data_IF_493291925663
#
_entry.id   IF_493291925663
#
_cell.length_a   1.000
_cell.length_b   1.000
_cell.length_c   1.000
_cell.angle_alpha   90.00
_cell.angle_beta   90.00
_cell.angle_gamma   90.00
#
_symmetry.space_group_name_H-M   'P 1'
#
loop_
_entity.id
_entity.type
_entity.pdbx_description
1 polymer ?
#
# COMPACT_ATOMS: atom_id res chain seq x y z
N UNK A 1 8.91 -28.62 62.40
CA UNK A 1 9.88 -29.31 60.99
C UNK A 1 9.73 -27.97 59.60
N UNK A 2 10.15 -26.98 59.95
CA UNK A 2 10.18 -25.82 58.82
C UNK A 2 10.98 -26.92 56.99
N UNK A 3 9.60 -26.50 55.83
CA UNK A 3 9.51 -27.12 54.99
C UNK A 3 10.87 -26.57 54.35
N UNK A 4 11.68 -27.26 53.19
CA UNK A 4 12.96 -26.81 52.96
C UNK A 4 12.53 -25.44 51.91
N UNK A 5 13.44 -24.36 51.88
CA UNK A 5 13.10 -23.43 50.69
C UNK A 5 12.76 -24.20 49.24
N UNK A 6 11.98 -23.77 48.29
CA UNK A 6 11.77 -24.61 46.77
C UNK A 6 13.12 -23.56 46.60
N UNK A 7 13.63 -24.86 45.32
CA UNK A 7 14.64 -24.22 44.65
C UNK A 7 14.63 -23.02 43.48
N UNK A 8 15.26 -21.96 43.56
CA UNK A 8 15.12 -20.82 42.58
C UNK A 8 14.73 -21.90 40.86
N UNK A 9 13.16 -21.05 40.49
CA UNK A 9 12.79 -21.48 39.14
C UNK A 9 14.42 -20.92 38.82
N UNK A 10 14.88 -21.87 37.79
CA UNK A 10 15.81 -21.80 36.67
C UNK A 10 15.34 -20.80 35.82
N UNK A 11 15.80 -19.40 35.58
CA UNK A 11 15.23 -18.71 34.72
C UNK A 11 15.09 -18.78 33.26
N UNK A 12 13.77 -19.14 32.46
CA UNK A 12 13.73 -19.71 31.07
C UNK A 12 15.13 -18.92 29.96
N UNK A 13 16.06 -20.16 29.69
CA UNK A 13 16.97 -19.81 28.77
C UNK A 13 16.53 -19.33 27.45
N UNK A 14 15.95 -18.36 27.24
CA UNK A 14 15.69 -17.43 25.92
C UNK A 14 16.15 -17.47 24.51
N UNK A 15 18.29 -17.57 25.23
CA UNK A 15 18.63 -17.19 24.49
C UNK A 15 19.22 -18.70 23.71
N UNK A 16 18.83 -19.74 24.33
CA UNK A 16 18.88 -20.97 23.96
C UNK A 16 17.58 -21.90 23.01
N UNK A 17 16.59 -21.20 22.63
CA UNK A 17 15.95 -21.51 22.07
C UNK A 17 15.88 -22.53 20.92
N UNK A 18 15.55 -23.21 20.04
CA UNK A 18 15.54 -23.56 18.98
C UNK A 18 15.03 -22.76 17.96
N UNK A 19 15.50 -22.96 16.42
CA UNK A 19 15.44 -21.66 15.63
C UNK A 19 14.04 -22.17 15.19
N UNK A 20 13.65 -23.27 15.07
CA UNK A 20 11.71 -23.22 14.92
C UNK A 20 10.76 -22.92 15.92
N UNK A 21 10.98 -22.83 16.74
CA UNK A 21 10.64 -22.37 18.22
C UNK A 21 10.46 -20.60 18.18
N UNK A 22 11.93 -20.20 17.85
CA UNK A 22 12.44 -18.63 17.40
C UNK A 22 11.47 -18.80 16.58
N UNK A 23 11.31 -19.21 15.23
CA UNK A 23 10.77 -18.63 14.38
C UNK A 23 8.93 -18.73 14.03
N UNK A 24 8.46 -19.71 15.14
CA UNK A 24 7.10 -19.32 15.21
C UNK A 24 7.31 -18.50 16.28
N UNK A 25 7.89 -17.71 16.56
CA UNK A 25 7.70 -16.66 17.43
C UNK A 25 7.82 -15.38 16.80
N UNK A 26 8.76 -14.82 16.07
CA UNK A 26 8.80 -14.27 15.14
C UNK A 26 7.47 -14.10 13.70
N UNK A 27 7.28 -15.01 13.62
CA UNK A 27 6.02 -14.94 12.48
C UNK A 27 4.43 -14.48 13.49
N UNK A 28 4.50 -14.75 14.71
CA UNK A 28 3.39 -14.14 15.47
C UNK A 28 3.58 -12.91 15.91
N UNK A 29 4.78 -11.98 16.02
CA UNK A 29 5.04 -10.87 16.58
C UNK A 29 5.18 -9.67 15.13
N UNK A 30 5.67 -10.54 13.89
CA UNK A 30 5.40 -9.57 12.81
C UNK A 30 6.92 -8.55 12.94
N UNK A 31 6.93 -8.32 11.31
CA UNK A 31 8.12 -7.54 11.08
C UNK A 31 8.59 -6.53 11.88
N UNK A 32 7.93 -5.33 12.64
CA UNK A 32 8.07 -4.66 13.24
C UNK A 32 8.96 -4.66 14.34
N UNK A 33 8.34 -6.05 14.93
CA UNK A 33 8.71 -6.06 16.42
C UNK A 33 9.86 -7.47 16.45
N UNK A 34 10.42 -7.87 15.27
CA UNK A 34 11.54 -8.77 14.84
C UNK A 34 12.58 -7.44 14.75
N UNK A 35 12.20 -6.26 13.71
CA UNK A 35 13.35 -5.89 13.66
C UNK A 35 13.90 -4.57 14.24
N UNK A 36 13.06 -4.00 15.99
CA UNK A 36 13.07 -3.27 16.55
C UNK A 36 13.72 -3.61 17.98
N UNK A 37 13.12 -5.02 18.08
CA UNK A 37 12.96 -5.68 19.61
C UNK A 37 13.48 -7.39 19.78
N UNK A 38 12.79 -7.95 19.05
CA UNK A 38 13.16 -9.50 19.19
C UNK A 38 14.30 -9.55 18.16
N UNK A 39 14.87 -9.44 17.10
CA UNK A 39 16.09 -9.51 16.24
C UNK A 39 17.37 -9.02 16.89
N UNK A 40 17.32 -8.39 18.11
CA UNK A 40 18.53 -7.52 18.66
C UNK A 40 18.53 -7.82 20.25
N UNK A 41 17.52 -8.59 20.53
CA UNK A 41 17.76 -9.46 22.05
C UNK A 41 19.01 -10.33 22.41
N UNK A 42 19.40 -11.13 21.26
CA UNK A 42 20.65 -11.57 21.27
C UNK A 42 21.23 -12.47 20.05
N UNK A 43 22.56 -12.70 19.64
CA UNK A 43 23.21 -13.15 18.67
C UNK A 43 22.34 -14.16 17.64
N UNK A 44 21.40 -15.31 18.54
CA UNK A 44 21.29 -16.43 18.40
C UNK A 44 19.92 -15.77 17.21
N UNK A 45 19.19 -14.89 18.17
CA UNK A 45 17.98 -14.07 17.64
C UNK A 45 18.34 -13.53 16.71
N UNK A 46 19.31 -12.54 16.48
CA UNK A 46 19.63 -12.20 14.87
C UNK A 46 20.03 -12.64 14.09
N UNK A 47 20.98 -14.04 13.91
CA UNK A 47 20.98 -15.08 13.16
C UNK A 47 19.66 -15.75 12.59
N UNK A 48 18.85 -16.09 13.22
CA UNK A 48 17.46 -16.32 13.06
C UNK A 48 16.78 -15.18 12.25
N UNK A 49 16.68 -13.99 12.47
CA UNK A 49 15.85 -12.94 12.02
C UNK A 49 16.30 -12.80 10.38
N UNK A 50 17.73 -12.87 10.29
CA UNK A 50 18.60 -12.26 9.30
C UNK A 50 18.69 -13.61 8.37
N UNK A 51 18.72 -15.05 8.87
CA UNK A 51 18.90 -16.08 7.94
C UNK A 51 17.69 -16.54 7.53
N UNK A 52 16.38 -16.08 7.72
CA UNK A 52 15.23 -17.03 7.01
C UNK A 52 14.83 -15.98 6.55
N UNK A 53 15.14 -15.75 4.77
CA UNK A 53 14.16 -15.10 4.22
C UNK A 53 12.48 -15.78 4.21
N UNK A 54 12.04 -16.43 4.24
CA UNK A 54 10.53 -16.68 4.51
C UNK A 54 9.74 -16.03 5.69
N UNK A 55 10.37 -15.60 6.68
CA UNK A 55 9.95 -15.10 7.92
C UNK A 55 9.78 -13.11 7.26
N UNK A 56 10.14 -13.13 6.01
CA UNK A 56 9.96 -11.64 5.51
C UNK A 56 8.95 -11.72 4.12
N UNK A 57 8.49 -12.90 3.98
CA UNK A 57 7.34 -12.93 2.61
C UNK A 57 6.50 -11.81 3.17
N UNK A 58 5.97 -11.63 4.23
CA UNK A 58 4.87 -11.10 4.20
C UNK A 58 5.61 -9.90 5.26
N UNK A 59 5.98 -8.43 4.71
CA UNK A 59 5.97 -7.09 6.12
C UNK A 59 4.80 -6.15 5.91
N UNK A 60 4.37 -6.27 7.05
CA UNK A 60 3.50 -4.80 7.08
C UNK A 60 3.97 -4.29 7.95
N UNK A 61 4.00 -3.01 8.04
CA UNK A 61 4.46 -1.72 8.43
C UNK A 61 3.30 -1.03 9.01
N UNK A 62 2.40 -1.01 8.34
CA UNK A 62 1.16 -0.33 9.30
C UNK A 62 1.30 0.22 10.24
N UNK A 63 0.47 1.25 10.69
CA UNK A 63 0.01 1.51 12.47
C UNK A 63 1.25 1.30 13.27
N UNK A 64 2.66 0.86 12.55
CA UNK A 64 3.85 1.29 13.43
C UNK A 64 4.99 2.66 12.85
N UNK A 65 3.85 3.78 12.70
CA UNK A 65 4.82 4.98 12.38
C UNK A 65 5.27 5.76 13.57
N UNK A 66 6.19 5.65 13.13
CA UNK A 66 7.19 6.48 14.18
C UNK A 66 8.34 7.65 14.15
N UNK A 67 7.72 8.97 14.21
CA UNK A 67 8.84 10.18 14.10
C UNK A 67 10.46 10.02 13.71
N UNK A 68 10.36 9.12 14.75
CA UNK A 68 11.90 9.40 15.75
C UNK A 68 12.45 7.83 14.95
N UNK A 69 12.00 7.07 14.49
CA UNK A 69 12.27 6.09 13.78
C UNK A 69 12.65 6.22 12.43
N UNK A 70 13.97 5.80 11.32
CA UNK A 70 13.82 5.58 10.13
C UNK A 70 12.83 4.56 9.44
N UNK A 71 11.75 5.02 9.22
CA UNK A 71 11.10 3.82 8.79
C UNK A 71 11.39 3.13 7.34
N UNK A 72 12.04 4.29 6.31
CA UNK A 72 12.75 3.83 4.93
C UNK A 72 14.05 2.88 5.73
N UNK A 73 15.03 2.88 6.55
CA UNK A 73 15.54 1.93 6.69
C UNK A 73 15.12 0.90 7.16
N UNK A 74 14.20 0.94 7.79
CA UNK A 74 12.97 -0.32 8.39
C UNK A 74 12.61 -1.20 7.08
N UNK A 75 12.15 -0.29 6.27
CA UNK A 75 11.47 -1.41 5.42
C UNK A 75 12.80 -1.54 4.59
N UNK A 76 13.78 -1.06 3.96
CA UNK A 76 15.09 -1.55 3.00
C UNK A 76 15.70 -2.83 4.46
N UNK A 77 15.50 -2.44 5.34
CA UNK A 77 15.83 -3.69 5.75
C UNK A 77 15.20 -5.32 6.40
N UNK A 78 13.88 -5.19 5.91
CA UNK A 78 12.92 -6.10 5.78
C UNK A 78 13.14 -6.60 4.73
N UNK A 79 12.93 -5.45 3.08
CA UNK A 79 13.22 -6.18 2.08
C UNK A 79 14.80 -6.69 1.65
N UNK A 80 15.30 -6.24 2.04
CA UNK A 80 16.87 -7.40 2.20
C UNK A 80 16.75 -8.58 2.68
N UNK A 81 16.30 -8.76 3.93
CA UNK A 81 16.09 -9.80 4.72
C UNK A 81 15.26 -11.33 3.70
N UNK A 82 13.91 -10.39 2.91
CA UNK A 82 13.30 -11.01 2.26
C UNK A 82 14.12 -12.07 0.72
N UNK A 83 14.87 -11.61 1.38
CA UNK A 83 16.37 -12.15 -0.71
C UNK A 83 15.28 -12.46 -1.76
N UNK A 84 14.54 -10.99 -1.94
CA UNK A 84 13.55 -11.47 -3.20
C UNK A 84 12.37 -12.33 -2.80
N UNK A 85 12.01 -12.98 -1.74
CA UNK A 85 10.84 -13.80 -1.40
C UNK A 85 9.61 -12.95 -1.07
N UNK A 86 9.62 -11.30 -1.20
CA UNK A 86 8.55 -10.75 -0.77
C UNK A 86 7.33 -10.64 -1.43
N UNK A 87 6.42 -11.45 -0.85
CA UNK A 87 5.13 -11.47 -1.37
C UNK A 87 3.69 -10.49 -1.51
N UNK A 88 3.57 -9.79 0.22
CA UNK A 88 3.43 -8.81 0.55
C UNK A 88 3.89 -7.86 1.22
N UNK A 89 3.39 -6.48 1.02
CA UNK A 89 4.44 -5.29 1.47
C UNK A 89 2.88 -4.36 1.95
N UNK A 90 2.93 -4.15 2.90
CA UNK A 90 1.86 -2.98 3.54
C UNK A 90 2.71 -1.86 4.24
N UNK A 91 2.64 -0.68 4.19
CA UNK A 91 2.90 0.71 5.02
C UNK A 91 2.30 1.87 4.96
N UNK A 92 2.27 2.54 5.87
CA UNK A 92 1.75 3.83 5.98
C UNK A 92 2.17 4.93 6.06
N UNK A 93 2.09 6.01 5.27
CA UNK A 93 2.66 7.49 5.82
C UNK A 93 4.30 7.61 4.88
N UNK A 94 5.45 6.46 5.21
CA UNK A 94 6.73 6.82 4.82
C UNK A 94 7.19 6.79 3.06
N UNK A 95 6.43 6.24 2.50
CA UNK A 95 6.37 5.69 1.42
C UNK A 95 6.60 6.50 -0.20
N UNK A 96 7.32 6.65 -0.40
CA UNK A 96 8.44 7.40 -1.58
C UNK A 96 8.34 6.47 -2.87
N UNK A 97 8.29 7.35 -4.08
CA UNK A 97 9.27 6.64 -4.98
C UNK A 97 10.39 5.95 -4.69
N UNK A 98 11.61 6.57 -4.90
CA UNK A 98 13.05 6.07 -3.93
C UNK A 98 12.88 4.63 -3.44
N UNK A 99 11.51 4.03 -2.20
CA UNK A 99 11.50 3.24 -1.93
C UNK A 99 10.99 1.90 -2.57
N UNK A 100 9.88 2.50 -3.33
CA UNK A 100 9.56 1.86 -4.50
C UNK A 100 10.79 1.11 -5.38
N UNK A 101 11.06 2.13 -6.11
CA UNK A 101 12.33 1.76 -7.05
C UNK A 101 13.72 0.54 -6.26
N UNK A 102 13.82 1.06 -5.04
CA UNK A 102 14.69 -0.16 -4.06
C UNK A 102 14.02 -1.53 -3.97
N UNK A 103 12.72 -1.36 -3.94
CA UNK A 103 12.19 -2.56 -3.42
C UNK A 103 12.10 -3.24 -4.86
N UNK A 104 11.77 -2.52 -6.17
CA UNK A 104 11.98 -3.14 -7.59
C UNK A 104 13.53 -3.86 -7.47
N UNK A 105 14.19 -3.16 -7.34
CA UNK A 105 15.48 -3.71 -8.24
C UNK A 105 15.71 -5.14 -7.01
N UNK A 106 14.58 -5.61 -5.55
CA UNK A 106 15.07 -6.76 -5.37
C UNK A 106 14.15 -7.39 -5.04
N UNK A 107 12.83 -7.37 -5.43
CA UNK A 107 11.48 -8.25 -5.55
C UNK A 107 11.37 -8.45 -6.38
N UNK A 108 10.65 -9.30 -7.08
CA UNK A 108 10.43 -9.87 -8.17
C UNK A 108 8.48 -10.85 -8.35
N UNK A 109 8.28 -11.02 -6.59
CA UNK A 109 7.44 -12.13 -6.51
C UNK A 109 6.03 -11.34 -5.65
N UNK A 110 6.04 -9.69 -6.08
CA UNK A 110 5.58 -9.32 -4.84
C UNK A 110 3.34 -9.64 -5.79
N UNK A 111 2.98 -9.87 -4.65
CA UNK A 111 1.51 -10.38 -5.20
C UNK A 111 0.43 -9.08 -4.39
N UNK A 112 1.14 -8.49 -3.50
CA UNK A 112 0.01 -7.58 -2.43
C UNK A 112 0.95 -6.16 -1.73
N UNK A 113 0.22 -4.75 -2.40
CA UNK A 113 1.06 -3.88 -1.99
C UNK A 113 -0.35 -3.34 -1.63
N UNK A 114 -0.05 -2.59 -0.22
CA UNK A 114 -1.03 -1.82 0.18
C UNK A 114 0.05 -0.33 0.81
N UNK A 115 -0.72 0.60 0.47
CA UNK A 115 0.07 1.73 1.05
C UNK A 115 -1.51 2.80 1.27
N UNK A 116 -0.86 3.62 2.65
CA UNK A 116 -1.93 4.46 3.13
C UNK A 116 -1.27 5.42 3.33
N UNK A 117 -1.82 7.08 3.02
CA UNK A 117 -1.80 7.81 3.30
C UNK A 117 -0.08 8.48 2.34
N UNK A 118 0.25 7.98 1.55
CA UNK A 118 1.78 8.31 1.10
C UNK A 118 1.60 8.84 -0.39
N UNK A 119 1.27 10.25 0.42
CA UNK A 119 1.40 11.17 -0.56
C UNK A 119 2.84 11.29 -2.12
N UNK A 120 3.95 11.18 -1.31
CA UNK A 120 4.98 10.96 -2.36
C UNK A 120 5.41 9.81 -3.01
N UNK A 121 4.11 8.97 -3.30
CA UNK A 121 4.20 7.90 -4.34
C UNK A 121 4.20 8.32 -5.72
N UNK A 122 4.02 8.62 -6.89
CA UNK A 122 4.13 8.27 -7.90
C UNK A 122 3.65 7.05 -9.00
N UNK A 123 2.98 7.22 -10.12
CA UNK A 123 3.02 6.32 -10.93
C UNK A 123 4.19 5.69 -11.75
N UNK A 124 5.49 5.70 -11.71
CA UNK A 124 6.61 5.99 -11.34
C UNK A 124 7.33 4.90 -11.08
N UNK A 125 6.71 5.24 -9.53
CA UNK A 125 7.37 4.33 -8.50
C UNK A 125 6.90 3.07 -8.65
N UNK A 126 5.30 2.97 -9.19
CA UNK A 126 4.69 1.89 -9.22
C UNK A 126 4.73 0.62 -10.44
N UNK A 127 5.36 1.76 -11.61
CA UNK A 127 5.37 1.47 -12.86
C UNK A 127 6.80 0.59 -12.82
N UNK A 128 7.80 1.27 -12.15
CA UNK A 128 9.10 0.20 -11.89
C UNK A 128 9.18 -0.87 -11.11
N UNK A 129 7.88 -1.05 -9.95
CA UNK A 129 7.81 -2.26 -9.68
C UNK A 129 7.18 -2.63 -10.03
N UNK A 130 5.73 -2.68 -11.17
CA UNK A 130 5.34 -3.13 -12.03
C UNK A 130 5.95 -4.35 -13.10
N UNK A 131 7.01 -3.43 -13.59
CA UNK A 131 8.07 -4.27 -14.61
C UNK A 131 8.81 -5.42 -13.83
N UNK A 132 8.89 -5.56 -12.54
CA UNK A 132 9.57 -6.60 -11.56
C UNK A 132 8.80 -7.30 -11.16
N UNK A 133 7.41 -6.99 -10.95
CA UNK A 133 6.16 -7.94 -10.27
C UNK A 133 4.66 -7.94 -10.74
N UNK A 134 4.82 -8.36 -12.26
CA UNK A 134 3.91 -8.26 -13.07
C UNK A 134 2.80 -9.12 -12.73
N UNK A 135 2.45 -9.65 -11.72
CA UNK A 135 1.79 -11.00 -11.59
C UNK A 135 1.14 -10.10 -10.13
N UNK A 136 1.16 -9.23 -9.42
CA UNK A 136 0.51 -8.45 -8.66
C UNK A 136 -0.60 -8.17 -8.72
N UNK A 137 -1.24 -9.17 -7.80
CA UNK A 137 -3.08 -9.42 -7.86
C UNK A 137 -3.59 -8.23 -6.73
N UNK A 138 -3.11 -7.80 -5.88
CA UNK A 138 -4.29 -6.98 -4.61
C UNK A 138 -3.50 -5.34 -4.38
N UNK A 139 -3.49 -4.36 -5.09
CA UNK A 139 -3.16 -3.14 -5.00
C UNK A 139 -4.19 -2.51 -4.50
N UNK A 140 -3.58 -1.60 -2.59
CA UNK A 140 -4.61 -0.87 -2.13
C UNK A 140 -3.72 0.93 -1.97
N UNK A 141 -4.23 1.95 -2.67
CA UNK A 141 -3.67 3.30 -2.38
C UNK A 141 -5.18 4.00 -1.73
N UNK A 142 -4.42 3.86 -0.55
CA UNK A 142 -5.44 4.66 0.67
C UNK A 142 -5.33 6.39 0.96
N UNK A 143 -5.55 7.24 0.58
CA UNK A 143 -5.56 8.80 0.79
C UNK A 143 -3.96 8.66 0.34
N UNK A 144 -3.43 7.99 -0.75
CA UNK A 144 -2.51 8.31 -1.71
C UNK A 144 -2.55 9.56 -2.56
N UNK A 145 -1.59 9.99 -3.48
CA UNK A 145 -1.78 11.00 -4.41
C UNK A 145 -2.50 10.61 -5.55
N UNK A 146 -3.54 11.81 -5.98
CA UNK A 146 -4.76 12.04 -6.72
C UNK A 146 -4.01 11.97 -8.38
N UNK A 147 -2.43 12.54 -8.65
CA UNK A 147 -2.31 12.68 -9.58
C UNK A 147 -1.46 10.93 -10.11
N UNK A 148 -1.62 10.13 -9.24
CA UNK A 148 -1.43 8.52 -10.14
C UNK A 148 -2.49 7.87 -11.53
N UNK A 149 -1.43 8.13 -12.70
CA UNK A 149 -2.32 7.63 -13.54
C UNK A 149 -2.15 5.86 -13.79
N UNK A 150 -3.86 6.07 -13.13
CA UNK A 150 -4.54 4.44 -13.20
C UNK A 150 -4.21 3.49 -14.34
N UNK A 151 -3.96 4.30 -15.69
CA UNK A 151 -4.00 3.89 -16.92
C UNK A 151 -2.28 2.97 -17.14
N UNK A 152 -1.08 4.08 -16.66
CA UNK A 152 0.12 3.51 -16.40
C UNK A 152 0.06 1.99 -15.25
N UNK A 153 -1.31 2.30 -14.13
CA UNK A 153 -1.00 1.11 -13.01
C UNK A 153 -1.20 0.04 -13.75
N UNK A 154 -2.67 0.11 -14.52
CA UNK A 154 -3.09 -1.01 -15.33
C UNK A 154 -2.21 -1.72 -16.01
N UNK A 155 -1.19 -0.69 -16.64
CA UNK A 155 -0.73 -1.75 -17.51
C UNK A 155 0.61 -2.20 -17.32
N UNK A 156 0.76 -1.54 -16.27
CA UNK A 156 2.49 -2.25 -15.16
C UNK A 156 1.78 -3.80 -14.65
N UNK A 157 0.56 -3.67 -14.17
CA UNK A 157 -0.07 -4.89 -13.86
C UNK A 157 -0.87 -5.32 -14.18
N UNK A 158 -1.15 -6.47 -14.88
CA UNK A 158 -2.07 -6.91 -15.86
C UNK A 158 -2.81 -8.06 -15.35
N UNK A 159 -2.01 -8.29 -14.31
CA UNK A 159 -3.43 -9.52 -13.43
C UNK A 159 -3.85 -8.97 -12.07
N UNK A 160 -4.20 -7.62 -11.95
CA UNK A 160 -4.49 -6.96 -11.34
C UNK A 160 -6.17 -7.34 -10.55
N UNK A 161 -6.29 -8.35 -9.46
CA UNK A 161 -7.59 -8.74 -9.47
C UNK A 161 -8.63 -7.79 -7.86
N UNK A 162 -7.63 -7.17 -7.42
CA UNK A 162 -7.86 -6.04 -6.11
C UNK A 162 -7.56 -6.01 -6.55
N UNK A 163 -8.56 -4.29 -6.38
CA UNK A 163 -7.93 -2.48 -5.98
C UNK A 163 -8.83 -1.85 -5.49
N UNK A 164 -7.68 -1.35 -4.68
CA UNK A 164 -8.48 -0.18 -3.82
C UNK A 164 -7.83 1.12 -3.58
N UNK A 165 -9.02 1.81 -3.94
CA UNK A 165 -8.75 3.26 -4.27
C UNK A 165 -9.62 4.28 -3.62
N UNK A 166 -8.75 3.99 -2.25
CA UNK A 166 -9.57 5.13 -1.39
C UNK A 166 -9.38 6.87 -0.81
N UNK A 167 -10.35 7.27 -1.19
CA UNK A 167 -9.71 8.87 -1.11
C UNK A 167 -10.53 8.99 0.33
N UNK A 168 -9.84 10.56 0.90
CA UNK A 168 -10.44 11.67 1.87
C UNK A 168 -11.72 12.49 1.28
N UNK A 169 -12.71 12.34 1.99
CA UNK A 169 -13.56 13.80 1.72
C UNK A 169 -12.93 14.58 1.77
N UNK A 170 -12.27 15.25 1.15
CA UNK A 170 -11.31 16.52 1.02
C UNK A 170 -12.18 17.76 0.14
N UNK A 171 -12.78 18.86 0.66
CA UNK A 171 -13.14 19.63 -0.14
C UNK A 171 -12.39 20.56 -0.84
N UNK A 172 -12.05 19.62 -1.84
CA UNK A 172 -10.91 20.27 -3.31
C UNK A 172 -11.79 20.04 -4.36
N UNK A 173 -11.89 21.53 -4.98
CA UNK A 173 -12.74 21.74 -5.85
C UNK A 173 -12.35 20.97 -7.41
N UNK A 174 -11.33 20.08 -7.71
CA UNK A 174 -10.42 19.66 -9.13
C UNK A 174 -10.85 18.25 -8.43
N UNK A 175 -10.92 17.48 -7.90
CA UNK A 175 -11.07 16.21 -7.37
C UNK A 175 -12.11 15.50 -8.02
N UNK A 176 -13.01 15.85 -8.40
CA UNK A 176 -14.63 15.30 -9.03
C UNK A 176 -13.72 14.68 -10.83
N UNK A 177 -12.95 15.64 -11.37
CA UNK A 177 -12.58 15.18 -12.41
C UNK A 177 -11.10 14.32 -12.73
N UNK A 178 -10.41 14.37 -11.63
CA UNK A 178 -9.75 13.61 -11.30
C UNK A 178 -10.09 11.90 -11.20
N UNK A 179 -11.32 12.05 -10.33
CA UNK A 179 -11.73 10.75 -10.31
C UNK A 179 -12.06 10.25 -10.87
N UNK A 180 -13.26 11.06 -11.84
CA UNK A 180 -13.78 10.09 -13.29
C UNK A 180 -12.47 10.25 -14.04
N UNK A 181 -11.50 10.74 -14.46
CA UNK A 181 -10.44 9.81 -15.29
C UNK A 181 -9.66 9.13 -14.85
N UNK A 182 -9.54 8.76 -13.58
CA UNK A 182 -9.05 7.37 -12.64
C UNK A 182 -10.04 6.31 -13.27
N UNK A 183 -11.40 6.64 -12.88
CA UNK A 183 -12.27 5.34 -12.89
C UNK A 183 -12.67 5.26 -14.63
N UNK A 184 -12.27 5.66 -15.79
CA UNK A 184 -12.33 5.45 -17.22
C UNK A 184 -10.81 5.10 -17.60
N UNK A 185 -9.88 5.08 -17.06
CA UNK A 185 -8.37 4.49 -16.84
C UNK A 185 -8.38 3.32 -16.26
N UNK A 186 -9.19 3.38 -15.20
CA UNK A 186 -9.28 1.65 -14.64
C UNK A 186 -10.77 0.98 -15.59
N UNK A 187 -11.42 1.54 -16.33
CA UNK A 187 -12.05 0.79 -16.95
C UNK A 187 -11.34 0.13 -18.45
N UNK A 188 -10.50 1.30 -18.68
CA UNK A 188 -9.55 0.78 -19.91
C UNK A 188 -8.55 -0.39 -19.69
N UNK A 189 -7.89 -0.57 -18.79
CA UNK A 189 -6.68 -1.10 -18.37
C UNK A 189 -6.85 -2.10 -17.49
N UNK A 190 -7.65 -2.55 -16.70
CA UNK A 190 -7.33 -3.38 -15.67
C UNK A 190 -9.14 -4.39 -15.55
N UNK A 191 -8.98 -5.04 -17.22
CA UNK A 191 -9.58 -6.33 -17.19
C UNK A 191 -10.03 -7.04 -16.10
N UNK A 192 -8.95 -8.04 -16.03
CA UNK A 192 -8.80 -8.77 -14.83
C UNK A 192 -9.69 -8.47 -13.34
N UNK A 193 -10.07 -7.28 -13.60
CA UNK A 193 -10.23 -6.70 -12.12
C UNK A 193 -11.90 -7.93 -11.43
N UNK A 194 -11.93 -8.00 -10.35
CA UNK A 194 -12.98 -9.09 -9.68
C UNK A 194 -13.34 -8.31 -8.42
N UNK A 195 -12.28 -7.12 -7.04
CA UNK A 195 -12.90 -6.53 -6.45
C UNK A 195 -12.43 -5.15 -6.35
N UNK A 196 -13.16 -4.26 -6.55
CA UNK A 196 -13.09 -2.74 -6.63
C UNK A 196 -13.59 -2.09 -5.70
N UNK A 197 -12.75 -1.58 -5.03
CA UNK A 197 -13.60 -0.62 -3.53
C UNK A 197 -12.77 0.93 -4.17
N UNK A 198 -13.98 1.70 -4.29
CA UNK A 198 -13.74 3.22 -4.78
C UNK A 198 -14.32 4.39 -3.13
N UNK A 199 -14.06 3.63 -1.83
CA UNK A 199 -14.51 4.82 -1.24
C UNK A 199 -14.06 6.12 -1.30
N UNK A 200 -15.19 7.17 -1.14
CA UNK A 200 -15.52 8.29 -0.92
C UNK A 200 -14.59 9.05 -2.01
N UNK A 201 -14.98 8.58 -3.46
CA UNK A 201 -14.56 8.85 -4.50
C UNK A 201 -15.30 9.40 -5.09
N UNK A 202 -15.58 10.96 -5.75
CA UNK A 202 -16.25 12.00 -6.36
C UNK A 202 -16.58 11.28 -8.00
N UNK A 203 -16.48 10.21 -8.66
CA UNK A 203 -16.74 9.55 -10.00
C UNK A 203 -18.50 9.70 -10.20
N UNK A 204 -18.73 10.00 -10.86
CA UNK A 204 -20.23 10.25 -11.67
C UNK A 204 -20.75 9.01 -12.07
N UNK A 205 -21.39 8.63 -12.56
CA UNK A 205 -22.68 8.01 -13.32
C UNK A 205 -21.64 7.55 -14.38
N UNK A 206 -21.59 7.87 -15.28
CA UNK A 206 -20.85 7.49 -16.48
C UNK A 206 -19.38 7.28 -16.28
N UNK A 207 -18.66 7.20 -15.52
CA UNK A 207 -17.88 6.50 -15.16
C UNK A 207 -17.63 5.29 -14.45
N UNK A 208 -18.37 5.35 -13.60
CA UNK A 208 -18.96 3.72 -12.99
C UNK A 208 -19.17 3.20 -14.06
N UNK A 209 -20.40 3.35 -14.86
CA UNK A 209 -21.31 3.01 -15.78
C UNK A 209 -20.18 2.14 -16.91
N UNK A 210 -18.60 3.23 -17.04
CA UNK A 210 -17.77 2.63 -18.07
C UNK A 210 -16.93 1.35 -17.43
N UNK A 211 -16.93 1.56 -16.17
CA UNK A 211 -16.40 0.42 -14.97
C UNK A 211 -17.26 -0.62 -15.48
N UNK A 212 -18.21 -0.89 -14.65
CA UNK A 212 -18.91 -1.99 -14.98
C UNK A 212 -19.54 -2.35 -16.80
N UNK A 213 -19.33 -1.71 -17.65
CA UNK A 213 -19.35 -2.08 -18.75
C UNK A 213 -18.07 -3.38 -19.63
N UNK A 214 -16.85 -2.46 -19.05
CA UNK A 214 -15.48 -2.83 -19.66
C UNK A 214 -14.72 -3.96 -18.05
N UNK A 215 -15.16 -3.99 -17.40
CA UNK A 215 -14.28 -4.89 -16.06
C UNK A 215 -15.44 -6.30 -15.80
N UNK A 216 -15.72 -7.04 -17.03
CA UNK A 216 -16.77 -7.84 -17.19
C UNK A 216 -16.04 -9.31 -15.94
N UNK A 217 -15.26 -9.48 -15.55
CA UNK A 217 -14.86 -10.61 -14.40
C UNK A 217 -14.90 -9.67 -13.10
N UNK A 218 -15.94 -8.48 -12.85
CA UNK A 218 -16.17 -7.71 -11.80
C UNK A 218 -16.95 -8.58 -10.76
N UNK A 219 -16.87 -8.75 -9.66
CA UNK A 219 -17.77 -9.83 -8.48
C UNK A 219 -17.96 -8.84 -7.25
N UNK A 220 -17.34 -7.84 -7.33
CA UNK A 220 -17.08 -6.89 -5.68
C UNK A 220 -17.36 -5.63 -6.31
N UNK A 221 -18.02 -4.63 -5.31
CA UNK A 221 -17.67 -3.40 -6.25
C UNK A 221 -18.45 -2.82 -4.66
N UNK A 222 -17.81 -1.58 -4.13
CA UNK A 222 -17.70 -0.83 -2.88
C UNK A 222 -18.00 0.36 -3.13
N UNK A 223 -18.52 1.23 -2.95
CA UNK A 223 -18.74 2.94 -3.70
C UNK A 223 -19.13 3.59 -2.17
N UNK A 224 -18.88 3.13 -1.00
CA UNK A 224 -19.09 3.74 0.10
C UNK A 224 -18.88 5.21 0.22
N UNK A 225 -19.73 5.93 0.25
CA UNK A 225 -18.90 7.57 0.61
C UNK A 225 -19.10 7.98 -0.74
N UNK A 226 -19.13 7.58 -1.83
CA UNK A 226 -19.35 8.10 -3.43
C UNK A 226 -20.46 8.84 -3.58
N UNK A 227 -20.74 9.38 -3.33
CA UNK A 227 -21.91 10.76 -2.81
C UNK A 227 -22.38 11.09 -4.14
N UNK A 228 -21.46 11.58 -5.43
CA UNK A 228 -21.96 11.80 -6.77
C UNK A 228 -22.35 10.97 -7.64
N UNK A 229 -22.72 9.61 -6.99
CA UNK A 229 -23.21 8.35 -7.57
C UNK A 229 -24.46 8.13 -7.49
N UNK A 230 -25.04 8.33 -8.12
CA UNK A 230 -27.24 8.05 -8.31
C UNK A 230 -27.02 6.82 -9.42
N UNK A 231 -27.71 5.97 -8.30
CA UNK A 231 -28.03 4.66 -8.80
C UNK A 231 -29.57 4.47 -9.48
N UNK A 232 -29.60 5.10 -11.01
CA UNK A 232 -30.52 4.89 -11.06
C UNK A 232 -30.88 3.04 -12.14
N UNK A 233 -31.58 3.31 -12.95
CA UNK A 233 -32.82 1.73 -13.13
C UNK A 233 -31.14 1.46 -14.17
N UNK A 234 -30.76 1.98 -14.52
CA UNK A 234 -29.86 1.51 -15.33
C UNK A 234 -28.11 0.51 -14.72
N UNK A 235 -27.65 1.47 -14.03
CA UNK A 235 -26.54 1.34 -13.44
C UNK A 235 -27.10 0.41 -12.20
N UNK A 236 -28.33 0.52 -11.86
CA UNK A 236 -28.74 -0.67 -10.82
C UNK A 236 -28.98 -2.19 -11.60
N UNK A 237 -29.30 -1.75 -13.09
CA UNK A 237 -29.21 -3.77 -13.86
C UNK A 237 -27.97 -3.77 -14.08
N UNK A 238 -26.90 -2.91 -14.24
CA UNK A 238 -25.66 -3.43 -14.20
C UNK A 238 -24.78 -4.64 -13.50
N UNK A 239 -24.97 -3.13 -12.17
CA UNK A 239 -24.85 -4.06 -10.23
C UNK A 239 -25.45 -5.43 -10.27
N UNK A 240 -26.51 -5.52 -10.66
CA UNK A 240 -27.46 -7.12 -10.32
C UNK A 240 -26.84 -7.97 -11.08
N UNK A 241 -25.22 -8.12 -11.78
CA UNK A 241 -24.83 -8.94 -12.54
C UNK A 241 -23.39 -9.59 -11.02
N UNK A 242 -23.08 -8.51 -10.27
CA UNK A 242 -22.20 -8.42 -8.94
C UNK A 242 -22.73 -9.11 -7.80
N UNK A 243 -21.52 -10.29 -7.33
CA UNK A 243 -21.98 -10.51 -6.36
C UNK A 243 -22.16 -9.85 -4.71
N UNK A 244 -21.78 -9.33 -4.52
CA UNK A 244 -21.76 -7.67 -3.78
C UNK A 244 -21.35 -6.19 -3.96
N UNK A 245 -22.23 -5.83 -2.80
CA UNK A 245 -22.50 -4.20 -3.89
C UNK A 245 -22.64 -3.48 -2.61
N UNK A 246 -21.79 -2.50 -2.21
CA UNK A 246 -21.90 -1.69 -1.26
C UNK A 246 -22.21 -0.45 -1.97
N UNK A 247 -23.13 0.23 -1.80
CA UNK A 247 -24.03 1.33 -2.09
C UNK A 247 -23.24 2.68 -1.27
N UNK A 248 -23.31 3.92 -1.86
CA UNK A 248 -23.11 5.25 -1.34
C UNK A 248 -23.35 5.57 -0.02
N UNK A 249 -24.08 4.89 0.24
CA UNK A 249 -25.15 5.84 1.35
C UNK A 249 -25.10 4.05 2.66
N UNK A 250 -24.63 2.88 2.61
CA UNK A 250 -24.49 2.02 2.88
C UNK A 250 -23.31 2.31 4.38
N UNK A 251 -23.44 1.64 5.38
CA UNK A 251 -22.57 1.93 6.69
C UNK A 251 -20.94 1.52 6.55
N UNK A 252 -20.72 2.55 7.06
CA UNK A 252 -19.01 2.12 7.19
C UNK A 252 -18.42 1.50 8.28
N UNK A 253 -19.19 1.01 9.28
CA UNK A 253 -18.88 0.43 10.90
C UNK A 253 -17.84 -0.26 10.51
N UNK A 254 -17.41 -0.91 9.23
CA UNK A 254 -16.63 -1.86 8.86
C UNK A 254 -15.52 -1.50 7.88
N UNK A 255 -15.65 0.15 8.21
CA UNK A 255 -14.35 0.29 7.27
C UNK A 255 -13.00 0.52 8.25
N UNK A 256 -12.19 -0.37 7.55
CA UNK A 256 -10.66 -0.18 8.88
C UNK A 256 -9.74 0.76 9.11
N UNK A 257 -10.16 1.95 7.97
CA UNK A 257 -9.60 3.17 8.37
C UNK A 257 -10.39 4.32 8.89
N UNK A 258 -11.70 3.87 9.32
CA UNK A 258 -12.53 5.57 9.78
C UNK A 258 -11.35 6.26 10.67
N UNK A 259 -11.18 4.79 12.01
CA UNK A 259 -10.70 5.71 13.04
C UNK A 259 -9.18 6.57 12.53
N UNK A 260 -8.42 6.05 11.83
CA UNK A 260 -7.05 7.10 11.10
C UNK A 260 -7.54 8.22 10.62
N UNK A 261 -8.52 8.26 9.38
CA UNK A 261 -9.06 9.63 8.79
C UNK A 261 -9.50 10.81 9.89
N UNK A 262 -10.26 10.27 10.83
CA UNK A 262 -10.59 11.28 12.33
C UNK A 262 -9.74 12.14 13.10
N UNK A 263 -8.30 11.42 13.05
CA UNK A 263 -7.31 11.41 14.16
C UNK A 263 -5.98 12.54 13.12
N UNK A 264 -6.29 12.40 11.88
CA UNK A 264 -5.36 13.24 11.33
C UNK A 264 -6.25 14.69 11.24
N UNK A 265 -7.60 14.95 11.04
CA UNK A 265 -8.65 15.82 10.82
C UNK A 265 -7.71 16.56 12.42
N UNK A 266 -7.82 16.10 13.13
CA UNK A 266 -7.29 17.02 14.65
C UNK A 266 -5.92 17.82 14.47
N UNK A 267 -4.98 17.08 14.17
CA UNK A 267 -3.35 17.95 13.83
C UNK A 267 -2.94 17.86 13.19
N UNK A 268 -2.53 17.85 12.13
CA UNK A 268 -1.72 18.06 10.89
C UNK A 268 -2.61 18.62 9.49
N UNK A 269 -3.39 19.02 9.25
CA UNK A 269 -3.79 19.99 8.13
C UNK A 269 -2.90 20.88 7.53
N UNK A 270 -2.48 22.05 8.50
CA UNK A 270 -1.77 23.14 8.23
C UNK A 270 -0.43 22.81 7.76
N UNK A 271 0.46 22.00 8.44
CA UNK A 271 1.59 21.74 8.37
C UNK A 271 2.28 20.68 6.99
N UNK A 272 1.37 19.71 6.33
CA UNK A 272 1.59 18.98 5.25
C UNK A 272 1.48 19.78 4.10
N UNK A 273 0.10 20.89 3.80
CA UNK A 273 0.09 21.55 2.86
C UNK A 273 0.62 23.02 3.00
N UNK A 274 1.68 23.19 3.89
CA UNK A 274 1.99 24.68 3.89
C UNK A 274 3.83 24.58 2.90
N UNK A 275 3.75 23.05 3.24
CA UNK A 275 5.22 22.99 2.52
C UNK A 275 5.54 22.71 0.81
N UNK A 276 4.26 22.47 0.26
CA UNK A 276 4.25 21.97 -0.93
C UNK A 276 3.79 22.91 -2.29
N UNK A 277 4.06 24.52 -1.69
CA UNK A 277 4.14 25.91 -3.13
C UNK A 277 5.41 25.25 -4.42
N UNK A 278 5.97 23.98 -4.26
CA UNK A 278 6.49 23.16 -5.33
C UNK A 278 6.08 22.13 -6.25
N UNK A 279 4.71 21.78 -6.03
CA UNK A 279 4.26 20.53 -6.47
C UNK A 279 3.48 21.35 -7.65
N UNK A 280 3.20 22.91 -7.77
CA UNK A 280 2.30 23.41 -8.90
C UNK A 280 2.97 23.62 -10.13
N UNK A 281 4.65 23.36 -9.90
CA UNK A 281 5.19 23.80 -10.94
C UNK A 281 5.77 22.79 -11.84
N UNK A 282 5.71 21.14 -11.45
CA UNK A 282 6.68 20.36 -11.83
C UNK A 282 6.01 19.47 -12.73
N UNK A 283 4.38 19.63 -13.09
CA UNK A 283 3.87 18.65 -13.99
C UNK A 283 3.16 19.83 -14.93
N UNK A 284 3.48 20.05 -15.85
CA UNK A 284 2.71 20.65 -16.57
C UNK A 284 1.68 19.98 -17.47
N UNK A 285 0.46 20.60 -17.55
CA UNK A 285 -0.33 19.54 -18.35
C UNK A 285 -0.53 19.68 -19.71
N UNK A 286 0.37 19.19 -20.24
CA UNK A 286 0.74 18.66 -21.71
C UNK A 286 1.22 17.61 -21.98
N UNK A 287 0.52 16.59 -22.73
CA UNK A 287 1.05 15.91 -23.29
C UNK A 287 2.13 16.08 -24.71
N UNK A 288 3.28 15.36 -23.84
CA UNK A 288 4.39 15.08 -25.13
C UNK A 288 5.28 13.95 -24.89
N UNK A 289 4.65 12.94 -25.78
CA UNK A 289 6.15 11.72 -25.80
C UNK A 289 7.23 12.26 -25.90
N UNK A 290 7.91 11.65 -25.11
CA UNK A 290 9.40 11.75 -25.03
C UNK A 290 10.02 10.78 -24.41
N UNK A 291 10.95 9.93 -25.38
CA UNK A 291 11.81 8.92 -25.12
C UNK A 291 12.38 8.68 -23.46
N UNK A 292 12.39 7.14 -23.11
CA UNK A 292 12.86 6.44 -21.68
C UNK A 292 14.43 6.81 -21.78
N UNK A 293 15.34 7.11 -22.44
CA UNK A 293 16.62 7.26 -22.44
C UNK A 293 17.05 8.18 -21.07
N UNK A 294 16.19 9.43 -20.48
CA UNK A 294 17.23 10.06 -19.68
C UNK A 294 17.17 9.82 -18.03
N UNK A 295 15.93 8.87 -18.12
CA UNK A 295 15.57 8.35 -16.08
C UNK A 295 16.68 7.46 -15.62
N UNK A 296 17.61 6.70 -16.40
CA UNK A 296 18.75 6.17 -15.45
C UNK A 296 19.81 6.84 -14.74
N UNK A 297 20.03 8.07 -14.89
CA UNK A 297 20.96 8.80 -14.04
C UNK A 297 20.54 9.58 -13.31
N UNK A 298 19.54 9.93 -12.71
CA UNK A 298 18.75 10.50 -11.69
C UNK A 298 18.56 9.66 -10.42
N UNK A 299 18.52 7.85 -10.95
CA UNK A 299 18.33 6.79 -10.10
C UNK A 299 19.42 6.68 -9.47
N UNK A 300 20.36 6.50 -9.81
CA UNK A 300 21.81 6.36 -8.93
C UNK A 300 22.20 7.50 -8.35
N UNK A 301 22.11 8.32 -8.38
CA UNK A 301 21.74 10.13 -7.50
C UNK A 301 21.19 9.43 -5.91
N UNK A 302 19.87 9.52 -6.41
CA UNK A 302 18.99 9.15 -5.13
C UNK A 302 18.73 8.05 -4.45
N UNK A 303 19.70 7.08 -4.68
CA UNK A 303 19.91 5.97 -3.98
C UNK A 303 21.80 6.37 -3.53
N UNK A 304 22.55 6.98 -3.43
CA UNK A 304 23.84 7.41 -3.18
C UNK A 304 23.54 7.97 -1.79
N UNK A 305 22.78 8.78 -1.65
CA UNK A 305 22.09 8.78 0.04
C UNK A 305 21.18 8.28 1.11
N UNK A 306 20.99 6.74 0.34
CA UNK A 306 20.47 5.73 1.23
C UNK A 306 21.38 4.88 1.75
N UNK A 307 23.01 4.48 1.39
CA UNK A 307 23.60 3.13 1.91
C UNK A 307 24.63 4.23 2.23
N UNK A 308 24.20 5.58 3.67
CA UNK A 308 25.30 5.53 4.85
C UNK A 308 24.23 5.20 6.11
#
# INVERSE_FOLDING_TARGET
MASPPLPPSAEPDWAGLPDDALLTVFERLGAPEVLMGAGVVCRNWLRVATGEPDLWRRVDLSDCFDPTIDMVAMACAAVDRADGRLEHFAADCFVTDPLLFYMAKRTNGLKSLRLVNCMKVSHKGLVALGKRSPHLEELELTTCSIYISMKAVGQAFPQLKRLRLNNRWVNVECEEQFDNHRALDIASSMPELRHLQLFANRLRNSALAAILDNCHHLESLDLRQCFNVHIDAELRAKCARLRDVRLPKDSTNDYDHEAYIETLELNSLPLLFAHDGIFAQQYPLHGSDHSDEDDQEDLDVALGHLAL
#
